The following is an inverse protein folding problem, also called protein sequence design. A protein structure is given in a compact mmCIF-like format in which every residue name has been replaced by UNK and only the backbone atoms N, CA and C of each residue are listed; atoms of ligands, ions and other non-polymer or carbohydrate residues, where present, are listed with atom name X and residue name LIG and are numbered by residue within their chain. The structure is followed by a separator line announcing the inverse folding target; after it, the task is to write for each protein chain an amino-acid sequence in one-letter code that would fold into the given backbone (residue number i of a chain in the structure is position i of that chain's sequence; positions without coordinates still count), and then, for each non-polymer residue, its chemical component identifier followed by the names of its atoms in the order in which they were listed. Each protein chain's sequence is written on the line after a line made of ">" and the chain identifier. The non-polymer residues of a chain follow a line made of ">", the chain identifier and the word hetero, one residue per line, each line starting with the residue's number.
data_IF_123024873401
#
_entry.id   IF_123024873401
#
_cell.length_a   1.000
_cell.length_b   1.000
_cell.length_c   1.000
_cell.angle_alpha   90.00
_cell.angle_beta   90.00
_cell.angle_gamma   90.00
#
_symmetry.space_group_name_H-M   'P 1'
#
loop_
_entity.id
_entity.type
_entity.pdbx_description
1 polymer ?
#
# COMPACT_ATOMS: atom_id res chain seq x y z
N UNK A 1 6.82 27.37 -0.66
CA UNK A 1 7.76 26.11 -1.47
C UNK A 1 7.50 25.01 -0.41
N UNK A 2 7.32 23.45 -0.82
CA UNK A 2 6.60 22.35 -0.49
C UNK A 2 7.77 22.23 0.71
N UNK A 3 7.24 22.16 2.20
CA UNK A 3 7.99 21.58 3.41
C UNK A 3 8.49 20.05 3.15
N UNK A 4 9.28 19.85 2.74
CA UNK A 4 9.49 18.81 2.82
C UNK A 4 10.02 18.27 4.26
N UNK A 5 9.08 17.26 4.26
CA UNK A 5 8.98 16.34 5.85
C UNK A 5 9.71 15.21 5.42
N UNK A 6 11.35 14.93 6.04
CA UNK A 6 12.08 14.25 6.57
C UNK A 6 11.71 13.21 7.43
N UNK A 7 10.70 11.94 6.99
CA UNK A 7 11.29 10.84 8.11
C UNK A 7 12.39 10.38 8.03
N UNK A 8 12.29 9.72 9.92
CA UNK A 8 13.42 9.43 10.93
C UNK A 8 14.12 8.33 9.94
N UNK A 9 13.28 7.39 9.39
CA UNK A 9 13.44 6.34 8.49
C UNK A 9 14.68 6.65 7.19
N UNK A 10 15.87 7.01 8.12
CA UNK A 10 17.13 6.98 6.13
C UNK A 10 17.12 8.00 5.51
N UNK A 11 18.50 8.52 5.18
CA UNK A 11 18.29 9.69 5.00
C UNK A 11 18.42 10.41 3.09
N UNK A 12 17.56 9.32 2.52
CA UNK A 12 17.50 9.13 1.39
C UNK A 12 15.76 9.00 0.67
N UNK A 13 14.55 8.47 1.26
CA UNK A 13 13.81 8.76 0.45
C UNK A 13 12.60 8.90 0.97
N UNK A 14 12.09 10.63 0.30
CA UNK A 14 11.17 10.97 0.53
C UNK A 14 10.30 10.64 -0.14
N UNK A 15 9.13 9.86 0.95
CA UNK A 15 8.37 8.95 0.13
C UNK A 15 6.81 9.80 0.42
N UNK A 16 6.85 11.29 0.90
CA UNK A 16 5.75 11.99 1.15
C UNK A 16 5.96 13.28 0.72
N UNK A 17 5.76 14.05 -0.03
CA UNK A 17 5.40 15.59 0.12
C UNK A 17 4.18 16.55 0.42
N UNK A 18 4.41 17.03 1.29
CA UNK A 18 3.06 18.22 1.50
C UNK A 18 2.72 19.10 0.67
N UNK A 19 1.63 18.62 -0.25
CA UNK A 19 1.11 20.06 -1.06
C UNK A 19 -0.07 20.79 -0.67
N UNK A 20 0.43 21.53 -0.24
CA UNK A 20 0.02 23.11 0.25
C UNK A 20 -1.80 23.42 -0.18
N UNK A 21 -2.85 23.20 0.56
CA UNK A 21 -4.05 23.61 0.23
C UNK A 21 -4.83 22.32 -0.32
N UNK A 22 -3.84 20.92 -0.46
CA UNK A 22 -4.80 19.66 -1.33
C UNK A 22 -4.45 18.36 -0.44
N UNK A 23 -3.32 18.23 0.18
CA UNK A 23 -3.12 17.17 0.66
C UNK A 23 -1.80 16.67 0.85
N UNK A 24 -1.40 15.21 0.26
CA UNK A 24 0.10 14.70 -0.04
C UNK A 24 0.08 14.23 -1.06
N UNK A 25 1.20 14.30 -1.80
CA UNK A 25 1.60 13.93 -2.64
C UNK A 25 2.57 12.19 -2.74
N UNK A 26 1.68 10.94 -3.02
CA UNK A 26 2.23 9.67 -2.98
C UNK A 26 3.40 9.29 -4.05
N UNK A 27 4.07 8.33 -3.96
CA UNK A 27 5.25 7.68 -4.94
C UNK A 27 4.60 7.10 -6.08
N UNK A 28 3.39 7.23 -5.84
CA UNK A 28 2.49 6.86 -6.98
C UNK A 28 2.51 7.85 -7.86
N UNK A 29 2.71 9.24 -7.99
CA UNK A 29 2.12 10.24 -8.61
C UNK A 29 0.82 10.27 -8.31
N UNK A 30 0.01 10.36 -7.79
CA UNK A 30 -1.45 10.47 -7.16
C UNK A 30 -1.43 10.79 -5.94
N UNK A 31 -1.97 12.39 -5.61
CA UNK A 31 -2.26 12.41 -4.56
C UNK A 31 -3.04 12.23 -3.32
N UNK A 32 -3.06 11.95 -2.31
CA UNK A 32 -4.03 11.64 -1.04
C UNK A 32 -4.31 12.93 -0.75
N UNK A 33 -5.96 13.27 -0.94
CA UNK A 33 -6.48 15.04 -1.45
C UNK A 33 -7.32 15.55 0.10
N UNK A 34 -6.95 15.99 0.44
CA UNK A 34 -8.10 16.82 1.80
C UNK A 34 -8.66 17.75 1.51
N UNK A 35 -9.44 18.18 0.45
CA UNK A 35 -10.15 19.40 -0.15
C UNK A 35 -10.92 19.89 0.70
N UNK A 36 -10.43 21.47 0.59
CA UNK A 36 -11.25 22.71 1.82
C UNK A 36 -11.01 22.20 2.82
N UNK A 37 -9.69 21.70 3.30
CA UNK A 37 -9.47 20.92 4.99
C UNK A 37 -9.49 22.27 5.32
N UNK A 38 -10.42 22.64 6.76
CA UNK A 38 -10.44 23.47 7.59
C UNK A 38 -10.31 23.35 8.87
N UNK A 39 -10.55 24.47 9.96
CA UNK A 39 -10.93 24.31 10.91
C UNK A 39 -12.52 24.62 11.41
N UNK A 40 -13.07 23.76 11.89
CA UNK A 40 -14.80 23.64 11.72
C UNK A 40 -14.91 24.50 13.47
N UNK A 41 -15.06 24.03 14.32
CA UNK A 41 -15.29 24.04 15.58
C UNK A 41 -14.53 23.52 16.81
N UNK A 42 -14.56 24.32 17.95
CA UNK A 42 -13.58 23.78 18.87
C UNK A 42 -14.24 22.61 19.69
N UNK A 43 -13.78 21.88 20.00
CA UNK A 43 -13.97 20.59 21.12
C UNK A 43 -14.90 21.10 22.47
N UNK A 44 -14.96 20.05 23.26
CA UNK A 44 -15.16 20.42 24.17
C UNK A 44 -14.30 20.27 25.76
N UNK A 45 -12.89 20.03 24.75
CA UNK A 45 -11.51 20.14 25.59
C UNK A 45 -10.63 21.55 25.25
N UNK A 46 -11.52 22.51 24.41
CA UNK A 46 -10.84 23.90 23.67
C UNK A 46 -10.26 23.44 22.56
N UNK A 47 -9.90 22.12 21.91
CA UNK A 47 -9.18 22.04 20.90
C UNK A 47 -9.75 22.20 19.33
N UNK A 48 -9.42 22.88 18.32
CA UNK A 48 -9.73 23.20 17.44
C UNK A 48 -10.23 21.35 16.20
N UNK A 49 -11.30 21.45 15.86
CA UNK A 49 -11.63 20.41 14.82
C UNK A 49 -11.08 20.52 13.67
N UNK A 50 -11.27 19.58 12.70
CA UNK A 50 -10.47 19.66 11.27
C UNK A 50 -11.72 19.17 10.30
N UNK A 51 -11.97 19.86 9.46
CA UNK A 51 -12.95 18.71 8.56
C UNK A 51 -12.32 19.36 7.28
N UNK A 52 -12.94 18.27 6.18
CA UNK A 52 -12.99 18.32 4.64
C UNK A 52 -13.54 17.84 3.64
N UNK A 53 -13.83 18.39 2.71
CA UNK A 53 -15.18 18.45 1.80
C UNK A 53 -15.09 16.90 0.91
N UNK A 54 -15.68 15.88 0.90
CA UNK A 54 -16.30 14.86 0.06
C UNK A 54 -17.17 14.96 -0.87
N UNK A 55 -17.46 14.31 -1.87
CA UNK A 55 -18.66 13.75 -2.86
C UNK A 55 -19.58 13.88 -1.66
N UNK A 56 -19.76 13.32 -0.77
CA UNK A 56 -20.87 12.97 0.20
C UNK A 56 -21.05 13.88 1.12
N UNK A 57 -20.49 14.94 1.51
CA UNK A 57 -20.24 16.05 2.36
C UNK A 57 -19.09 16.17 2.98
N UNK A 58 -19.13 16.78 4.27
CA UNK A 58 -18.00 16.90 5.03
C UNK A 58 -17.34 15.93 5.87
N UNK A 59 -16.47 15.85 5.98
CA UNK A 59 -15.77 14.90 6.80
C UNK A 59 -14.92 15.60 7.90
N UNK A 60 -15.07 14.75 8.99
CA UNK A 60 -14.31 15.27 10.61
C UNK A 60 -12.95 14.24 9.66
N UNK A 61 -11.57 15.48 10.50
CA UNK A 61 -10.45 14.07 10.35
C UNK A 61 -9.85 15.13 11.86
N UNK A 62 -8.76 14.05 11.99
CA UNK A 62 -7.88 14.34 13.00
C UNK A 62 -6.50 13.41 12.69
N UNK A 63 -5.51 14.25 13.25
CA UNK A 63 -4.07 13.92 12.89
C UNK A 63 -3.81 12.66 12.91
N UNK A 64 -4.11 11.53 13.88
CA UNK A 64 -4.45 10.30 13.98
C UNK A 64 -4.73 9.60 12.40
N UNK A 65 -5.85 9.82 12.15
CA UNK A 65 -6.80 9.47 10.70
C UNK A 65 -6.00 10.05 9.93
N UNK A 66 -5.06 11.33 9.32
CA UNK A 66 -4.07 11.52 8.41
C UNK A 66 -2.98 10.44 8.19
N UNK A 67 -2.75 10.46 9.21
CA UNK A 67 -1.65 9.25 9.22
C UNK A 67 -1.98 7.98 8.99
N UNK A 68 -3.13 7.23 9.15
CA UNK A 68 -3.54 6.40 9.09
C UNK A 68 -3.91 5.93 7.63
N UNK A 69 -4.48 7.05 7.40
CA UNK A 69 -4.99 6.96 5.42
C UNK A 69 -3.41 7.14 4.90
N UNK A 70 -2.34 8.07 5.45
CA UNK A 70 -1.39 8.01 4.77
C UNK A 70 -0.32 6.59 4.61
N UNK A 71 -0.74 5.93 5.69
CA UNK A 71 0.10 4.46 5.94
C UNK A 71 -0.72 3.62 4.80
N UNK A 72 -2.12 3.60 4.79
CA UNK A 72 -2.39 2.77 3.88
C UNK A 72 -2.37 2.99 2.67
N UNK A 73 -2.32 4.46 2.00
CA UNK A 73 -2.14 4.79 0.76
C UNK A 73 -0.64 4.16 0.14
N UNK A 74 0.26 4.66 1.10
CA UNK A 74 1.67 4.22 0.89
C UNK A 74 1.58 2.70 0.87
N UNK A 75 1.26 1.95 1.83
CA UNK A 75 0.78 0.23 1.66
C UNK A 75 0.28 -0.32 0.20
N UNK A 76 -0.67 0.57 -0.26
CA UNK A 76 -1.28 0.83 -1.72
C UNK A 76 -0.14 0.94 -2.55
N UNK A 77 0.54 1.86 -2.46
CA UNK A 77 1.30 2.28 -3.54
C UNK A 77 2.47 0.78 -3.62
N UNK A 78 3.10 -0.15 -2.50
CA UNK A 78 3.48 -0.99 -2.25
C UNK A 78 3.10 -1.87 -3.39
N UNK A 79 2.06 -2.68 -2.86
CA UNK A 79 1.35 -3.74 -3.21
C UNK A 79 1.25 -3.24 -5.33
N UNK A 80 1.11 -2.19 -5.51
CA UNK A 80 0.61 -1.67 -7.02
C UNK A 80 1.70 -1.79 -8.27
N UNK A 81 3.04 -1.40 -7.52
CA UNK A 81 4.48 -1.77 -8.21
C UNK A 81 4.54 -3.13 -8.26
N UNK A 82 4.32 -3.77 -6.61
CA UNK A 82 4.31 -5.70 -6.84
C UNK A 82 3.26 -6.26 -7.89
N UNK A 83 2.19 -5.69 -7.61
CA UNK A 83 1.42 -6.07 -8.65
C UNK A 83 1.56 -6.39 -10.77
N UNK A 84 2.59 -4.61 -10.89
CA UNK A 84 2.76 -4.72 -11.73
C UNK A 84 3.60 -5.03 -12.72
N UNK A 85 4.78 -5.59 -11.12
CA UNK A 85 5.91 -6.72 -11.87
C UNK A 85 5.29 -8.17 -12.15
N UNK A 86 4.28 -8.72 -10.81
CA UNK A 86 3.32 -9.47 -11.59
C UNK A 86 3.18 -9.75 -13.10
N UNK A 87 2.34 -8.70 -13.19
CA UNK A 87 1.67 -8.41 -14.64
C UNK A 87 2.63 -8.63 -15.90
N UNK A 88 3.91 -8.55 -15.53
CA UNK A 88 5.31 -8.55 -16.47
C UNK A 88 4.94 -10.22 -17.29
N UNK A 89 4.54 -11.22 -16.64
CA UNK A 89 4.58 -12.83 -16.37
C UNK A 89 3.34 -13.12 -16.11
N UNK A 90 2.54 -13.17 -14.93
CA UNK A 90 1.26 -13.75 -14.86
C UNK A 90 0.45 -12.76 -14.64
N UNK A 91 -0.91 -12.64 -15.27
CA UNK A 91 -2.01 -11.54 -14.76
C UNK A 91 -2.57 -11.83 -13.74
N UNK A 92 -2.90 -10.95 -13.14
CA UNK A 92 -3.38 -10.79 -11.64
C UNK A 92 -5.00 -10.79 -11.78
N UNK A 93 -5.80 -11.17 -11.05
CA UNK A 93 -7.17 -11.59 -11.67
C UNK A 93 -8.06 -10.91 -10.41
N UNK A 94 -7.14 -11.35 -9.20
CA UNK A 94 -7.99 -10.94 -7.87
C UNK A 94 -7.64 -10.03 -7.09
N UNK A 95 -7.18 -9.24 -6.29
CA UNK A 95 -6.93 -8.38 -4.94
C UNK A 95 -8.22 -8.22 -4.12
N UNK A 96 -7.18 -8.93 -2.83
CA UNK A 96 -8.07 -8.63 -1.76
C UNK A 96 -6.96 -8.03 -0.35
N UNK A 97 -7.24 -6.82 -0.26
CA UNK A 97 -6.38 -5.98 0.74
C UNK A 97 -5.06 -6.15 0.30
N UNK A 98 -4.19 -6.78 0.40
CA UNK A 98 -3.10 -6.90 0.32
C UNK A 98 -2.17 -8.32 -0.33
N UNK A 99 -3.06 -9.09 -0.29
CA UNK A 99 -3.46 -10.58 -1.44
C UNK A 99 -2.96 -10.09 -2.91
N UNK A 100 -2.99 -10.69 -3.85
CA UNK A 100 -2.66 -10.74 -5.07
C UNK A 100 -2.98 -12.43 -5.58
N UNK A 101 -4.46 -12.43 -6.22
CA UNK A 101 -4.38 -13.62 -7.04
C UNK A 101 -4.11 -13.69 -8.42
N UNK A 102 -3.54 -15.02 -9.13
CA UNK A 102 -2.91 -15.07 -10.45
C UNK A 102 -3.64 -16.63 -10.81
N UNK A 103 -3.81 -16.31 -12.31
CA UNK A 103 -4.42 -17.96 -12.82
C UNK A 103 -3.15 -18.42 -13.31
N UNK A 104 -2.57 -19.19 -13.34
CA UNK A 104 -1.35 -20.28 -14.49
C UNK A 104 -2.51 -21.61 -14.36
N UNK A 105 -1.26 -21.95 -15.61
CA UNK A 105 -1.64 -23.45 -15.74
C UNK A 105 -0.40 -24.37 -14.83
N UNK A 106 -1.28 -25.89 -14.92
CA UNK A 106 -1.11 -26.23 -13.99
C UNK A 106 0.72 -26.92 -13.94
N UNK A 107 1.15 -26.93 -14.97
CA UNK A 107 2.65 -27.38 -15.28
C UNK A 107 3.36 -26.01 -15.29
N UNK A 108 3.06 -24.70 -14.89
CA UNK A 108 4.03 -23.90 -14.72
C UNK A 108 3.60 -23.03 -13.21
N UNK A 109 2.71 -24.04 -12.38
CA UNK A 109 2.33 -23.51 -11.27
C UNK A 109 3.83 -23.24 -10.06
N UNK A 110 4.46 -24.20 -9.88
CA UNK A 110 6.27 -23.96 -8.98
C UNK A 110 6.86 -23.00 -9.64
N UNK A 111 6.94 -22.85 -11.03
CA UNK A 111 7.62 -21.53 -11.34
C UNK A 111 6.49 -20.06 -10.96
N UNK A 112 5.65 -20.03 -11.29
CA UNK A 112 5.04 -18.92 -10.90
C UNK A 112 5.02 -18.49 -9.13
N UNK A 113 4.82 -19.64 -8.41
CA UNK A 113 4.99 -19.68 -6.89
C UNK A 113 6.08 -19.10 -6.57
N UNK A 114 7.34 -19.34 -7.21
CA UNK A 114 8.90 -18.91 -6.96
C UNK A 114 8.88 -16.93 -7.65
N UNK A 115 8.22 -16.96 -8.80
CA UNK A 115 8.61 -15.91 -9.07
C UNK A 115 7.37 -14.66 -8.59
N UNK A 116 6.30 -15.13 -8.17
CA UNK A 116 5.35 -13.87 -7.71
C UNK A 116 5.58 -13.89 -6.26
N UNK A 117 6.67 -14.61 -5.66
CA UNK A 117 6.78 -14.35 -4.34
C UNK A 117 8.30 -13.73 -4.47
N UNK A 118 9.05 -13.79 -5.16
CA UNK A 118 10.04 -12.24 -5.69
C UNK A 118 9.27 -11.15 -5.79
N UNK A 119 8.32 -11.07 -6.41
CA UNK A 119 7.74 -9.87 -7.05
C UNK A 119 6.97 -9.68 -5.42
N UNK A 120 6.76 -10.57 -4.79
CA UNK A 120 5.46 -9.54 -3.47
C UNK A 120 6.75 -9.44 -1.99
N UNK A 121 7.67 -10.04 -2.40
CA UNK A 121 8.90 -9.63 -1.53
C UNK A 121 9.69 -8.22 -1.80
N UNK A 122 9.33 -7.79 -3.27
CA UNK A 122 10.04 -6.55 -3.72
C UNK A 122 9.88 -5.31 -2.77
N UNK A 123 10.97 -4.71 -3.33
CA UNK A 123 10.90 -3.35 -2.26
C UNK A 123 11.03 -2.37 -3.25
N UNK A 124 9.70 -1.03 -3.11
CA UNK A 124 10.48 0.34 -4.04
C UNK A 124 11.40 0.92 -3.57
N UNK A 125 11.95 1.58 -4.70
CA UNK A 125 13.52 2.25 -4.15
C UNK A 125 12.82 3.46 -2.43
N UNK A 126 11.94 3.92 -2.87
CA UNK A 126 11.81 4.98 -1.96
C UNK A 126 11.08 4.31 -0.76
N UNK A 127 11.16 2.59 -0.50
CA UNK A 127 11.26 1.70 1.00
C UNK A 127 11.88 0.59 0.79
N UNK A 128 13.20 0.97 0.27
CA UNK A 128 14.02 -0.25 0.57
C UNK A 128 14.12 -0.97 1.52
N UNK A 129 14.16 -0.04 2.93
CA UNK A 129 14.91 -0.92 4.10
C UNK A 129 13.36 -1.82 5.10
N UNK A 130 12.30 -1.49 4.11
CA UNK A 130 10.82 -1.78 4.23
C UNK A 130 10.51 -3.18 4.67
N UNK A 131 10.79 -3.97 6.20
CA UNK A 131 10.58 -5.64 6.33
C UNK A 131 9.79 -6.02 5.71
N UNK A 132 9.66 -6.47 4.13
CA UNK A 132 8.20 -6.84 3.37
C UNK A 132 8.35 -8.57 3.80
N UNK A 133 7.54 -9.55 4.31
CA UNK A 133 7.48 -10.86 3.99
C UNK A 133 5.84 -11.20 3.20
N UNK A 134 5.75 -12.50 2.09
CA UNK A 134 4.46 -12.83 1.82
C UNK A 134 4.50 -14.29 2.36
N UNK A 135 3.26 -14.56 2.51
CA UNK A 135 3.01 -16.38 2.23
C UNK A 135 1.90 -16.52 1.10
N UNK A 136 2.31 -17.31 0.28
CA UNK A 136 1.74 -17.68 -0.91
C UNK A 136 1.41 -19.38 -0.72
N UNK A 137 0.31 -19.61 -1.51
CA UNK A 137 -0.53 -20.63 -1.26
C UNK A 137 -1.02 -20.90 -2.78
N UNK A 138 -1.05 -22.12 -3.60
CA UNK A 138 -1.67 -22.36 -4.53
C UNK A 138 -2.26 -23.50 -4.49
N UNK A 139 -3.67 -24.00 -5.66
CA UNK A 139 -4.99 -24.40 -5.03
C UNK A 139 -5.39 -24.23 -6.43
N UNK A 140 -6.84 -25.16 -6.56
CA UNK A 140 -7.73 -25.69 -7.77
C UNK A 140 -8.62 -23.90 -7.59
N UNK A 141 -9.15 -23.93 -6.51
CA UNK A 141 -9.78 -22.69 -6.28
C UNK A 141 -9.29 -21.61 -5.30
N UNK A 142 -9.51 -20.45 -5.29
CA UNK A 142 -8.88 -18.77 -4.44
C UNK A 142 -8.69 -20.05 -2.77
N UNK A 143 -10.46 -20.37 -2.38
CA UNK A 143 -10.89 -21.07 -1.39
C UNK A 143 -9.32 -22.06 -0.86
N UNK A 144 -8.81 -22.87 -1.71
CA UNK A 144 -7.79 -23.81 -1.43
C UNK A 144 -6.09 -23.30 -1.59
N UNK A 145 -6.32 -22.15 -1.53
CA UNK A 145 -4.94 -21.41 -1.64
C UNK A 145 -4.72 -21.16 0.47
N UNK A 146 -5.43 -21.10 1.03
CA UNK A 146 -5.61 -20.73 2.22
C UNK A 146 -4.56 -21.46 3.15
N UNK A 147 -4.32 -23.09 2.39
CA UNK A 147 -3.76 -23.96 3.18
C UNK A 147 -2.12 -23.75 3.15
N UNK A 148 -1.64 -23.15 3.94
CA UNK A 148 -0.04 -22.94 4.28
C UNK A 148 0.77 -24.15 3.59
N UNK A 149 1.67 -23.41 2.37
CA UNK A 149 2.05 -24.47 1.30
C UNK A 149 3.57 -24.54 2.59
N UNK A 150 4.04 -25.28 3.00
CA UNK A 150 5.51 -24.93 3.72
C UNK A 150 6.22 -24.49 2.65
N UNK A 151 7.15 -23.35 2.80
CA UNK A 151 7.73 -22.36 2.22
C UNK A 151 9.20 -23.15 1.70
N UNK A 152 9.58 -24.01 2.49
CA UNK A 152 10.96 -24.93 2.51
C UNK A 152 10.54 -25.46 1.48
N UNK A 153 9.72 -26.32 1.16
CA UNK A 153 9.94 -27.08 -0.20
C UNK A 153 10.29 -26.33 -1.28
N UNK A 154 10.64 -25.11 -1.73
CA UNK A 154 10.39 -24.48 -2.57
C UNK A 154 11.96 -23.56 -2.29
N UNK A 155 12.47 -23.61 -1.31
CA UNK A 155 14.02 -23.11 -0.68
C UNK A 155 13.91 -21.64 -0.65
N UNK A 156 12.84 -21.28 -0.42
CA UNK A 156 11.99 -19.87 -0.73
C UNK A 156 11.99 -19.21 1.33
N UNK A 157 12.99 -19.88 2.25
CA UNK A 157 13.52 -18.82 3.46
C UNK A 157 13.56 -17.88 3.48
#
# INVERSE_FOLDING_TARGET
>A
SPKLVTTPFGKQAQAVSVLPGIGYDLPSGLPLKYMNLRSSEIDLHGRPQYVYDTRKGEVRIYGGKVVENLCQALARCVIAEQMLRIAKRYKPVLTVHDAVACVVSESERDEAIKYVNECMRWRPKWAETLPLACEIGAGKSYGDCGKKMSIEKWGLA
#
